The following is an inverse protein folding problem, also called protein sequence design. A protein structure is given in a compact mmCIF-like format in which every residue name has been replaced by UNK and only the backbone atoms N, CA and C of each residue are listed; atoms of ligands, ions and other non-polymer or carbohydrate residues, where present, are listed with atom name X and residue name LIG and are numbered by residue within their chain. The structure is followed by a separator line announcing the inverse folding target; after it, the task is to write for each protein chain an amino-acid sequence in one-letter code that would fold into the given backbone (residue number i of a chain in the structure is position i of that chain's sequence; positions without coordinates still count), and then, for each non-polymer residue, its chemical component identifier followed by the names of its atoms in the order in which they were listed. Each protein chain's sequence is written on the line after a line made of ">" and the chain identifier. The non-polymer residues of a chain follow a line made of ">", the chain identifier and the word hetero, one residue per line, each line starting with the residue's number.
data_IF_923396432482
#
_entry.id   IF_923396432482
#
_cell.length_a   1.000
_cell.length_b   1.000
_cell.length_c   1.000
_cell.angle_alpha   90.00
_cell.angle_beta   90.00
_cell.angle_gamma   90.00
#
_symmetry.space_group_name_H-M   'P 1'
#
loop_
_entity.id
_entity.type
_entity.pdbx_description
1 polymer ?
#
# COMPACT_ATOMS: atom_id res chain seq x y z
N UNK A 1 4.73 14.45 -18.25
CA UNK A 1 2.92 15.95 -18.42
C UNK A 1 2.00 14.37 -18.17
N UNK A 2 1.09 14.65 -17.35
CA UNK A 2 0.15 14.34 -17.49
C UNK A 2 -1.42 14.58 -17.88
N UNK A 3 -2.42 14.10 -18.63
CA UNK A 3 -3.40 14.53 -19.53
C UNK A 3 -4.63 13.64 -18.37
N UNK A 4 -4.91 14.76 -17.79
CA UNK A 4 -6.72 14.47 -16.79
C UNK A 4 -7.61 15.25 -17.09
N UNK A 5 -8.85 14.82 -17.35
CA UNK A 5 -10.08 15.53 -18.49
C UNK A 5 -9.15 16.44 -19.01
N UNK A 6 -9.14 17.20 -19.33
CA UNK A 6 -9.35 18.49 -20.24
C UNK A 6 -7.90 19.02 -19.90
N UNK A 7 -7.43 18.99 -18.84
CA UNK A 7 -5.87 19.79 -18.75
C UNK A 7 -4.39 18.55 -18.41
N UNK A 8 -3.47 19.34 -18.67
CA UNK A 8 -2.19 19.01 -18.74
C UNK A 8 -1.93 19.65 -17.17
N UNK A 9 -1.21 18.47 -16.80
CA UNK A 9 -1.03 18.75 -15.07
C UNK A 9 0.77 17.79 -15.00
N UNK A 10 1.29 18.52 -13.92
CA UNK A 10 2.84 18.61 -13.02
C UNK A 10 2.82 17.23 -12.28
N UNK A 11 3.30 16.35 -12.36
CA UNK A 11 3.15 15.47 -11.41
C UNK A 11 3.66 15.49 -10.28
N UNK A 12 4.58 17.10 -9.17
CA UNK A 12 4.24 17.41 -8.44
C UNK A 12 2.83 17.93 -8.09
N UNK A 13 2.17 18.69 -9.15
CA UNK A 13 1.07 19.05 -8.20
C UNK A 13 -0.10 18.26 -7.94
N UNK A 14 -0.07 16.69 -8.37
CA UNK A 14 -1.12 15.29 -8.12
C UNK A 14 -0.50 15.24 -6.75
N UNK A 15 0.81 15.04 -6.63
CA UNK A 15 0.87 14.63 -5.15
C UNK A 15 0.55 15.32 -3.77
N UNK A 16 0.79 16.48 -4.16
CA UNK A 16 -0.09 17.77 -3.21
C UNK A 16 -1.15 17.40 -2.78
N UNK A 17 -0.95 17.07 -0.95
CA UNK A 17 -2.11 16.45 -0.27
C UNK A 17 -3.69 17.66 -0.85
N UNK A 18 -2.87 19.23 -1.03
CA UNK A 18 -4.31 19.74 -1.17
C UNK A 18 -5.23 19.66 -2.28
N UNK A 19 -4.61 19.05 -3.57
CA UNK A 19 -4.94 18.70 -4.76
C UNK A 19 -6.31 17.90 -4.40
N UNK A 20 -6.27 17.27 -3.56
CA UNK A 20 -7.46 16.05 -3.09
C UNK A 20 -8.05 16.02 -1.49
N UNK A 21 -8.17 16.95 -1.45
CA UNK A 21 -8.48 17.53 -0.13
C UNK A 21 -9.54 16.59 0.57
N UNK A 22 -10.70 16.13 -0.23
CA UNK A 22 -11.35 15.46 0.27
C UNK A 22 -10.72 13.83 0.48
N UNK A 23 -9.87 13.55 0.36
CA UNK A 23 -9.09 12.42 0.74
C UNK A 23 -9.01 12.47 2.45
N UNK A 24 -9.22 14.16 3.07
CA UNK A 24 -8.94 13.92 4.56
C UNK A 24 -9.91 14.11 5.47
N UNK A 25 -11.39 14.03 4.33
CA UNK A 25 -12.84 13.73 5.05
C UNK A 25 -13.04 12.54 5.59
N UNK A 26 -12.14 11.44 4.34
CA UNK A 26 -12.51 9.86 4.87
C UNK A 26 -11.21 9.30 5.06
N UNK A 27 -10.92 9.55 5.66
CA UNK A 27 -9.39 9.59 6.05
C UNK A 27 -9.28 8.71 7.48
N UNK A 28 -8.43 7.67 7.21
CA UNK A 28 -8.41 6.94 8.60
C UNK A 28 -7.24 7.32 9.48
N UNK A 29 -7.14 7.72 10.54
CA UNK A 29 -6.13 7.88 11.76
C UNK A 29 -5.32 6.33 12.08
N UNK A 30 -4.24 6.30 11.45
CA UNK A 30 -2.88 5.47 11.93
C UNK A 30 -2.35 5.98 13.38
N UNK A 31 -2.19 6.82 13.05
CA UNK A 31 -1.16 7.08 14.32
C UNK A 31 -0.88 8.65 14.20
N UNK A 32 -0.89 10.12 15.48
CA UNK A 32 -0.60 11.11 15.42
C UNK A 32 -1.24 12.01 14.39
N UNK A 33 0.17 12.03 13.21
CA UNK A 33 -0.05 13.40 12.07
C UNK A 33 -0.61 11.79 10.90
N UNK A 34 -0.43 10.82 10.78
CA UNK A 34 0.07 9.52 9.58
C UNK A 34 -1.87 8.95 9.38
N UNK A 35 -2.09 9.19 8.12
CA UNK A 35 -3.23 9.31 7.64
C UNK A 35 -3.11 8.14 6.80
N UNK A 36 -4.81 7.63 6.83
CA UNK A 36 -4.65 5.91 5.50
C UNK A 36 -6.15 6.72 4.68
N UNK A 37 -6.51 6.28 3.27
CA UNK A 37 -7.35 6.35 3.04
C UNK A 37 -7.67 5.28 1.84
N UNK A 38 -8.56 4.75 1.72
CA UNK A 38 -8.61 3.88 0.43
C UNK A 38 -9.27 4.66 -0.75
N UNK A 39 -8.83 3.95 -2.02
CA UNK A 39 -8.83 5.08 -3.48
C UNK A 39 -10.12 4.55 -3.58
N UNK A 40 -11.06 5.37 -3.81
CA UNK A 40 -12.47 5.66 -4.48
C UNK A 40 -12.67 6.63 -5.34
N UNK A 41 -12.32 7.13 -5.68
CA UNK A 41 -12.17 8.24 -6.43
C UNK A 41 -11.15 8.58 -7.68
N UNK A 42 -11.28 8.66 -8.98
CA UNK A 42 -10.31 9.02 -10.22
C UNK A 42 -9.54 9.83 -9.67
N UNK A 43 -9.26 10.32 -8.92
CA UNK A 43 -8.01 11.45 -8.29
C UNK A 43 -7.13 10.93 -7.21
N UNK A 44 -7.80 10.03 -6.33
CA UNK A 44 -7.44 8.92 -5.51
C UNK A 44 -6.33 7.63 -6.44
N UNK A 45 -7.08 7.16 -8.00
CA UNK A 45 -6.34 6.50 -8.50
C UNK A 45 -5.04 7.05 -9.42
N UNK A 46 -5.76 8.61 -9.56
CA UNK A 46 -4.74 9.37 -9.90
C UNK A 46 -3.14 9.53 -9.38
N UNK A 47 -3.18 9.69 -8.05
CA UNK A 47 -2.21 9.93 -7.27
C UNK A 47 -1.42 8.56 -6.91
N UNK A 48 -2.17 7.55 -6.72
CA UNK A 48 -2.05 6.17 -6.82
C UNK A 48 -1.28 5.88 -8.01
N UNK A 49 -1.51 5.97 -9.46
CA UNK A 49 -0.20 5.46 -10.44
C UNK A 49 0.52 6.74 -10.63
N UNK A 50 0.82 8.02 -9.75
CA UNK A 50 2.34 8.70 -9.77
C UNK A 50 2.69 8.03 -8.76
N UNK A 51 2.37 7.63 -7.71
CA UNK A 51 3.18 6.94 -6.84
C UNK A 51 4.12 5.73 -6.96
N UNK A 52 3.24 4.93 -7.90
CA UNK A 52 3.42 3.88 -8.33
C UNK A 52 4.41 4.05 -9.41
N UNK A 53 4.54 5.24 -10.79
CA UNK A 53 5.74 5.53 -11.40
C UNK A 53 6.71 5.42 -10.57
N UNK A 54 6.66 6.41 -9.54
CA UNK A 54 7.80 7.13 -8.42
C UNK A 54 8.31 5.65 -8.33
N UNK A 55 8.03 4.36 -7.95
CA UNK A 55 8.11 3.36 -7.33
C UNK A 55 8.93 2.33 -9.32
N UNK A 56 8.65 2.27 -9.78
CA UNK A 56 8.64 1.64 -11.03
C UNK A 56 10.11 1.66 -11.43
N UNK A 57 10.78 2.97 -10.86
CA UNK A 57 12.90 2.78 -11.33
C UNK A 57 12.99 1.49 -10.44
N UNK A 58 12.30 0.97 -9.82
CA UNK A 58 12.78 -0.21 -8.52
C UNK A 58 12.26 -1.46 -8.74
N UNK A 59 11.34 -1.55 -9.49
CA UNK A 59 10.72 -3.17 -9.73
C UNK A 59 9.55 -2.69 -10.46
N UNK A 60 9.22 -4.09 -11.31
CA UNK A 60 8.10 -4.14 -12.35
C UNK A 60 6.93 -4.10 -11.37
N UNK A 61 6.57 -2.90 -11.42
CA UNK A 61 4.64 -3.19 -10.71
C UNK A 61 4.14 -3.14 -11.66
N UNK A 62 2.71 -4.17 -11.32
CA UNK A 62 1.61 -4.56 -12.07
C UNK A 62 0.77 -3.06 -12.14
N UNK A 63 0.61 -2.83 -13.03
CA UNK A 63 -0.45 -1.61 -13.09
C UNK A 63 -2.32 -1.89 -12.56
N UNK A 64 -2.45 -1.16 -11.88
CA UNK A 64 -3.46 -1.46 -10.91
C UNK A 64 -5.01 -1.64 -11.97
N UNK A 65 -5.57 -2.68 -11.65
CA UNK A 65 -7.15 -2.64 -12.03
C UNK A 65 -8.46 -2.81 -11.50
N UNK A 66 -9.07 -1.26 -10.99
CA UNK A 66 -9.45 -0.56 -10.28
C UNK A 66 -10.70 -1.23 -9.66
N UNK A 67 -11.08 -2.72 -11.02
CA UNK A 67 -12.65 -2.99 -11.00
C UNK A 67 -11.92 -4.31 -10.24
N UNK A 68 -10.84 -4.81 -9.96
CA UNK A 68 -10.03 -5.60 -8.88
C UNK A 68 -9.55 -6.10 -7.87
N UNK A 69 -9.30 -4.63 -7.61
CA UNK A 69 -8.00 -4.91 -6.86
C UNK A 69 -8.83 -3.43 -6.39
N UNK A 70 -8.11 -3.28 -4.86
CA UNK A 70 -8.33 -2.29 -3.67
C UNK A 70 -7.00 -1.74 -3.61
N UNK A 71 -6.95 -0.31 -3.07
CA UNK A 71 -5.99 0.18 -3.05
C UNK A 71 -6.11 1.50 -1.67
N UNK A 72 -5.05 2.08 -1.22
CA UNK A 72 -4.75 2.80 -0.15
C UNK A 72 -4.16 3.59 0.06
N UNK A 73 -3.96 4.68 -0.15
CA UNK A 73 -2.90 6.06 0.21
C UNK A 73 -2.11 5.95 1.60
N UNK A 74 -1.24 6.17 1.94
CA UNK A 74 -0.61 6.72 3.25
C UNK A 74 -0.01 8.09 3.11
N UNK A 75 -0.24 8.96 4.01
CA UNK A 75 0.07 10.61 3.80
C UNK A 75 0.11 11.23 5.27
N UNK A 76 0.73 12.11 5.21
CA UNK A 76 1.51 12.60 6.42
C UNK A 76 0.31 13.98 6.35
N UNK A 77 -0.67 14.40 7.39
CA UNK A 77 -1.49 15.70 7.10
C UNK A 77 -0.42 16.95 7.43
N UNK A 78 0.00 16.98 8.81
CA UNK A 78 1.05 17.97 9.22
C UNK A 78 2.62 18.16 8.52
N UNK A 79 2.91 17.08 7.33
CA UNK A 79 3.49 17.77 6.27
C UNK A 79 3.17 18.02 4.74
N UNK A 80 1.37 17.75 4.92
CA UNK A 80 1.11 17.89 3.74
C UNK A 80 1.47 17.06 2.49
N UNK A 81 1.99 15.89 2.35
CA UNK A 81 2.77 15.26 1.60
C UNK A 81 1.97 13.49 1.32
N UNK A 82 2.12 12.94 0.67
CA UNK A 82 1.70 11.34 0.36
C UNK A 82 3.44 10.62 0.84
N UNK A 83 3.34 9.81 1.63
CA UNK A 83 4.07 8.88 2.25
C UNK A 83 4.29 7.74 1.14
N UNK A 84 3.18 7.03 1.30
CA UNK A 84 3.32 5.71 -0.02
C UNK A 84 1.52 5.08 -0.33
N UNK A 85 1.48 4.10 -0.32
CA UNK A 85 0.81 2.95 -0.71
C UNK A 85 0.47 1.92 -0.38
N UNK A 86 -0.57 1.40 -0.47
CA UNK A 86 -0.91 -0.09 -0.20
C UNK A 86 -1.81 -0.66 -1.56
N UNK A 87 -1.72 -1.79 -1.99
CA UNK A 87 -2.27 -2.28 -3.37
C UNK A 87 -3.30 -3.98 -2.62
N UNK A 88 -4.13 -4.42 -2.73
CA UNK A 88 -4.47 -5.40 -2.12
C UNK A 88 -5.38 -6.11 -3.07
N UNK A 89 -5.67 -7.68 -3.40
CA UNK A 89 -7.17 -8.51 -3.34
C UNK A 89 -7.60 -9.14 -3.18
N UNK A 90 -9.00 -9.42 -2.57
CA UNK A 90 -9.38 -10.55 -1.75
C UNK A 90 -9.95 -11.65 -3.34
N UNK A 91 -9.59 -12.73 -2.78
CA UNK A 91 -9.38 -13.65 -3.91
C UNK A 91 -9.57 -15.18 -2.81
N UNK A 92 -10.05 -16.22 -3.47
CA UNK A 92 -11.18 -17.34 -3.07
C UNK A 92 -9.65 -18.19 -3.64
N UNK A 93 -9.12 -18.76 -2.58
CA UNK A 93 -7.94 -19.91 -3.09
C UNK A 93 -8.55 -21.34 -1.88
N UNK A 94 -8.08 -22.32 -2.76
CA UNK A 94 -8.82 -23.60 -2.16
C UNK A 94 -10.07 -23.61 -0.94
N UNK A 95 -11.05 -22.50 -2.06
CA UNK A 95 -12.56 -22.53 -1.11
C UNK A 95 -12.06 -21.79 0.33
N UNK A 96 -10.82 -21.41 0.30
CA UNK A 96 -10.89 -19.94 1.56
C UNK A 96 -11.11 -18.61 1.00
N UNK A 97 -11.49 -17.77 1.81
CA UNK A 97 -10.92 -15.88 0.96
C UNK A 97 -9.83 -15.66 1.84
N UNK A 98 -8.93 -15.09 1.04
CA UNK A 98 -7.59 -14.42 1.79
C UNK A 98 -7.58 -13.21 1.48
N UNK A 99 -7.12 -12.01 2.08
CA UNK A 99 -6.82 -10.82 1.32
C UNK A 99 -5.33 -11.13 0.68
N UNK A 100 -4.54 -10.73 -0.62
CA UNK A 100 -3.61 -11.01 -1.19
C UNK A 100 -3.10 -9.30 -1.24
N UNK A 101 -1.67 -9.23 -0.44
CA UNK A 101 -0.87 -7.90 -0.48
C UNK A 101 -0.29 -7.85 -1.85
N UNK A 102 -0.60 -7.25 -2.51
CA UNK A 102 -0.13 -7.08 -3.98
C UNK A 102 1.22 -6.06 -4.36
N UNK A 103 1.32 -5.13 -3.73
CA UNK A 103 2.00 -3.83 -3.71
C UNK A 103 1.75 -2.99 -2.10
N UNK A 104 3.15 -3.09 -1.89
CA UNK A 104 3.50 -1.73 -0.40
C UNK A 104 4.66 -1.06 -1.31
N UNK A 105 4.34 0.05 -1.19
CA UNK A 105 5.51 1.11 -1.14
C UNK A 105 5.47 2.72 -0.62
N UNK A 106 6.77 2.86 -0.18
CA UNK A 106 6.61 3.93 0.76
C UNK A 106 7.74 4.83 -0.31
N UNK A 107 7.99 6.30 -0.43
CA UNK A 107 8.69 7.36 -0.98
C UNK A 107 10.00 7.07 -0.48
N UNK A 108 11.25 7.16 -1.05
CA UNK A 108 12.27 6.88 -0.69
C UNK A 108 12.97 8.00 0.10
N UNK A 109 12.57 9.30 0.07
CA UNK A 109 12.81 10.46 1.54
C UNK A 109 11.80 9.59 2.40
N UNK A 110 11.17 9.21 2.63
CA UNK A 110 10.32 8.76 4.17
C UNK A 110 10.76 6.97 4.55
N UNK A 111 11.44 6.66 3.89
CA UNK A 111 11.68 5.01 4.07
C UNK A 111 12.53 5.23 5.55
N UNK A 112 12.99 3.86 6.15
CA UNK A 112 13.35 3.90 7.24
C UNK A 112 12.67 4.33 8.57
N UNK A 113 11.79 5.51 8.43
CA UNK A 113 11.17 5.86 9.64
C UNK A 113 10.15 4.96 9.88
N UNK A 114 9.63 3.63 9.81
CA UNK A 114 8.62 2.64 10.22
C UNK A 114 7.55 2.89 9.22
N UNK A 115 7.08 3.89 8.69
CA UNK A 115 5.77 3.78 7.91
C UNK A 115 5.53 3.12 7.25
N UNK A 116 6.02 1.96 6.23
CA UNK A 116 5.80 0.67 5.67
C UNK A 116 5.39 -0.36 6.55
N UNK A 117 5.87 -0.48 7.82
CA UNK A 117 5.57 -1.74 9.15
C UNK A 117 3.89 -1.37 9.61
N UNK A 118 4.20 0.60 9.97
CA UNK A 118 2.82 0.88 10.35
C UNK A 118 1.76 0.53 9.59
N UNK A 119 2.35 0.80 8.29
CA UNK A 119 0.93 1.06 7.28
C UNK A 119 0.74 -1.12 7.20
N UNK A 120 1.57 -1.45 6.98
CA UNK A 120 0.92 -3.27 6.74
C UNK A 120 0.69 -3.43 8.17
N UNK A 121 0.97 -3.77 9.61
CA UNK A 121 0.01 -3.35 10.83
C UNK A 121 -1.51 -3.02 10.80
N UNK A 122 -1.80 -1.89 9.71
CA UNK A 122 -2.84 -1.27 9.82
C UNK A 122 -3.58 -2.02 8.72
N UNK A 123 -2.76 -2.31 7.84
CA UNK A 123 -3.52 -3.27 6.74
C UNK A 123 -3.61 -4.36 7.14
N UNK A 124 -3.45 -5.51 7.63
CA UNK A 124 -3.40 -6.95 8.25
C UNK A 124 -4.75 -6.45 9.60
N UNK A 125 -4.82 -5.71 10.44
CA UNK A 125 -5.56 -5.59 11.38
C UNK A 125 -6.87 -5.17 11.32
N UNK A 126 -7.06 -3.99 9.82
CA UNK A 126 -8.08 -3.34 9.30
C UNK A 126 -9.00 -4.24 8.01
N UNK A 127 -7.95 -4.71 6.86
CA UNK A 127 -9.04 -5.53 6.27
C UNK A 127 -8.51 -7.05 6.20
N UNK A 128 -7.41 -7.41 6.31
CA UNK A 128 -6.95 -9.16 6.09
C UNK A 128 -7.37 -9.66 7.13
N UNK A 129 -7.44 -9.44 8.96
CA UNK A 129 -7.66 -10.22 9.92
C UNK A 129 -9.44 -10.77 9.83
N UNK A 130 -9.61 -9.24 9.48
CA UNK A 130 -11.43 -9.38 8.85
C UNK A 130 -11.92 -10.63 7.96
N UNK A 131 -10.72 -11.30 6.71
CA UNK A 131 -11.14 -12.39 6.07
C UNK A 131 -11.16 -13.34 6.10
N UNK A 132 -9.63 -13.71 6.88
CA UNK A 132 -9.03 -14.99 7.43
C UNK A 132 -7.95 -14.79 8.50
N UNK A 133 -7.53 -15.64 9.23
CA UNK A 133 -6.63 -15.78 10.40
C UNK A 133 -5.06 -15.47 9.54
N UNK A 134 -5.16 -15.90 8.49
CA UNK A 134 -3.91 -15.71 7.66
C UNK A 134 -4.66 -15.43 6.33
N UNK A 135 -3.25 -14.87 6.18
CA UNK A 135 -3.16 -13.70 4.70
C UNK A 135 -1.91 -13.80 3.80
N UNK A 136 -2.10 -13.20 2.68
CA UNK A 136 -1.25 -13.72 1.48
C UNK A 136 -0.11 -12.43 0.85
N UNK A 137 1.14 -12.80 0.51
CA UNK A 137 2.07 -11.70 0.50
C UNK A 137 2.50 -12.14 -0.93
N UNK A 138 1.91 -11.42 -1.89
CA UNK A 138 2.43 -11.41 -3.47
C UNK A 138 3.70 -11.05 -3.53
N UNK A 139 5.04 -12.34 -4.29
CA UNK A 139 6.26 -12.25 -4.39
C UNK A 139 6.98 -11.31 -3.75
N UNK A 140 7.05 -11.04 -2.33
CA UNK A 140 8.06 -10.27 -1.41
C UNK A 140 9.15 -10.12 -1.56
N UNK A 141 9.33 -9.01 -1.36
CA UNK A 141 10.94 -8.62 -2.10
C UNK A 141 11.65 -8.58 -0.80
N UNK A 142 13.33 -8.81 -0.64
CA UNK A 142 13.88 -8.80 0.71
C UNK A 142 13.78 -8.20 1.62
N UNK A 143 12.80 -6.91 1.60
CA UNK A 143 12.54 -5.49 2.51
C UNK A 143 11.54 -5.91 2.91
N UNK A 144 10.42 -6.15 2.15
CA UNK A 144 8.92 -6.92 2.71
C UNK A 144 9.08 -8.13 3.27
N UNK A 145 9.79 -9.20 3.26
CA UNK A 145 10.76 -10.36 3.76
C UNK A 145 10.80 -9.83 5.09
N UNK A 146 12.12 -9.25 5.16
CA UNK A 146 12.34 -8.63 6.70
C UNK A 146 11.48 -7.73 7.58
N UNK A 147 10.73 -7.09 6.80
CA UNK A 147 9.34 -6.50 7.70
C UNK A 147 9.05 -7.20 8.14
N UNK A 148 8.13 -8.41 7.57
CA UNK A 148 7.16 -9.58 7.91
C UNK A 148 7.93 -10.54 8.84
N UNK A 149 9.42 -10.65 8.91
CA UNK A 149 9.98 -11.24 9.78
C UNK A 149 9.92 -10.56 11.38
N UNK A 150 10.66 -9.16 10.84
CA UNK A 150 10.34 -8.33 12.39
C UNK A 150 9.14 -8.58 13.03
N UNK A 151 7.73 -8.58 12.23
CA UNK A 151 6.25 -8.52 12.81
C UNK A 151 6.29 -9.70 13.22
N UNK A 152 7.06 -11.16 13.22
CA UNK A 152 6.45 -12.16 13.77
C UNK A 152 5.64 -13.17 12.87
N UNK A 153 5.25 -12.39 11.80
CA UNK A 153 4.94 -12.84 10.55
C UNK A 153 5.29 -14.02 9.84
N UNK A 154 6.74 -14.11 9.62
CA UNK A 154 7.43 -14.89 9.31
C UNK A 154 8.52 -15.68 10.27
N UNK A 155 9.34 -16.62 9.44
CA UNK A 155 10.64 -16.78 10.34
C UNK A 155 11.73 -17.31 9.65
N UNK A 156 12.79 -17.24 9.62
CA UNK A 156 14.42 -17.42 9.28
C UNK A 156 14.47 -19.09 9.40
N UNK A 157 13.89 -19.97 8.91
CA UNK A 157 14.59 -21.54 8.83
C UNK A 157 15.58 -21.94 8.32
N UNK A 158 16.69 -22.29 8.28
CA UNK A 158 18.06 -22.13 7.93
C UNK A 158 18.44 -21.27 6.51
N UNK A 159 17.99 -21.51 5.25
CA UNK A 159 17.94 -20.67 4.03
C UNK A 159 17.01 -20.31 3.21
N UNK A 160 15.69 -20.68 4.38
CA UNK A 160 14.80 -21.00 3.68
C UNK A 160 13.61 -19.71 4.76
N UNK A 161 12.49 -18.86 4.24
CA UNK A 161 11.88 -18.12 4.89
C UNK A 161 9.97 -19.21 5.07
N UNK A 162 9.90 -19.42 6.60
CA UNK A 162 8.67 -20.08 6.90
C UNK A 162 7.66 -19.01 7.53
N UNK A 163 6.80 -19.14 6.94
CA UNK A 163 5.26 -17.87 6.76
C UNK A 163 4.79 -18.86 7.82
N UNK A 164 4.40 -17.65 9.17
CA UNK A 164 3.64 -18.72 9.66
C UNK A 164 2.33 -17.63 10.25
N UNK A 165 1.57 -16.33 10.13
CA UNK A 165 0.33 -15.78 9.93
C UNK A 165 0.63 -15.33 8.36
N UNK A 166 1.29 -15.19 7.79
CA UNK A 166 1.51 -15.10 5.81
C UNK A 166 1.89 -16.00 4.98
N UNK A 167 1.27 -16.52 4.23
CA UNK A 167 2.24 -17.40 2.84
C UNK A 167 2.81 -16.48 1.82
N UNK A 168 3.55 -16.85 0.65
CA UNK A 168 3.63 -16.43 -0.30
C UNK A 168 3.01 -17.10 -1.75
N UNK A 169 2.88 -16.17 -2.80
CA UNK A 169 2.69 -16.75 -4.11
C UNK A 169 3.23 -15.98 -4.67
#
# INVERSE_FOLDING_TARGET
>A
TIKFRNRILKPQTVINLNWNNDIKKRAILIEKNLFFSECTSKKDFLILKILQLMGKDEESFLYIQPKTQKAGLLFDIQKNIYLGFIVWTDKSLKNKKYAILRQIFITNEERRKGYGTKLLKFWIKTFADKINERYCIESPNKLSQKMLISLGHAKIEGQYIKAGKCFFI
#
